data_IF_021531745981
#
_entry.id   IF_021531745981
#
_cell.length_a   1.000
_cell.length_b   1.000
_cell.length_c   1.000
_cell.angle_alpha   90.00
_cell.angle_beta   90.00
_cell.angle_gamma   90.00
#
_symmetry.space_group_name_H-M   'P 1'
#
loop_
_entity.id
_entity.type
_entity.pdbx_description
1 polymer ?
#
# COMPACT_ATOMS: atom_id res chain seq x y z
N UNK A 1 10.40 -7.25 3.42
CA UNK A 1 9.53 -6.59 3.55
C UNK A 1 9.74 -4.90 2.81
N UNK A 2 8.92 -4.15 2.12
CA UNK A 2 9.22 -3.01 1.87
C UNK A 2 9.17 -2.27 3.18
N UNK A 3 10.39 -1.37 3.07
CA UNK A 3 10.62 -0.32 4.03
C UNK A 3 10.10 0.90 3.59
N UNK A 4 9.55 1.94 4.39
CA UNK A 4 9.10 3.54 4.26
C UNK A 4 10.30 4.35 3.36
N UNK A 5 11.49 3.74 3.62
CA UNK A 5 12.48 4.77 2.48
C UNK A 5 12.29 4.05 1.22
N UNK A 6 12.27 2.82 0.84
CA UNK A 6 12.05 2.61 -0.37
C UNK A 6 10.79 3.33 -1.01
N UNK A 7 9.63 3.44 -0.27
CA UNK A 7 8.44 3.58 -0.69
C UNK A 7 8.53 4.92 -1.10
N UNK A 8 9.48 6.50 -0.17
CA UNK A 8 10.08 7.49 -0.42
C UNK A 8 10.65 7.58 -2.01
N UNK A 9 11.32 6.87 -2.18
CA UNK A 9 12.08 6.59 -3.36
C UNK A 9 11.61 5.95 -4.46
N UNK A 10 10.36 4.82 -4.18
CA UNK A 10 9.41 4.89 -5.45
C UNK A 10 8.68 6.04 -5.87
N UNK A 11 7.87 7.00 -4.75
CA UNK A 11 7.11 8.08 -4.89
C UNK A 11 7.85 8.97 -5.49
N UNK A 12 9.34 9.67 -5.18
CA UNK A 12 9.95 10.06 -5.80
C UNK A 12 10.83 9.91 -7.29
N UNK A 13 10.76 9.00 -7.66
CA UNK A 13 10.95 8.67 -9.54
C UNK A 13 10.22 8.82 -9.97
N UNK A 14 8.69 8.34 -9.18
CA UNK A 14 7.32 8.69 -10.04
C UNK A 14 7.52 10.02 -10.41
N UNK A 15 7.00 10.87 -9.54
CA UNK A 15 7.49 12.14 -9.33
C UNK A 15 8.64 12.88 -10.57
N UNK A 16 9.49 12.26 -10.67
CA UNK A 16 10.28 12.61 -11.73
C UNK A 16 10.25 11.85 -13.10
N UNK A 17 9.04 10.79 -13.22
CA UNK A 17 8.87 10.22 -14.39
C UNK A 17 9.53 9.07 -14.82
N UNK A 18 10.69 8.97 -13.52
CA UNK A 18 11.50 7.66 -14.12
C UNK A 18 10.70 6.28 -13.85
N UNK A 19 11.08 5.43 -14.97
CA UNK A 19 10.53 4.14 -14.45
C UNK A 19 11.16 3.07 -14.09
N UNK A 20 12.72 3.34 -13.79
CA UNK A 20 13.50 2.91 -13.47
C UNK A 20 14.28 3.16 -11.72
N UNK A 21 14.06 2.41 -11.26
CA UNK A 21 14.66 3.18 -9.52
C UNK A 21 16.17 1.76 -9.26
N UNK A 22 16.37 2.65 -8.52
CA UNK A 22 17.31 2.05 -7.82
C UNK A 22 17.40 1.70 -6.75
N UNK A 23 16.96 0.65 -5.61
CA UNK A 23 16.67 0.44 -4.27
C UNK A 23 17.67 1.32 -3.49
N UNK A 24 17.70 1.68 -2.01
CA UNK A 24 19.05 1.69 -1.63
C UNK A 24 19.35 0.45 -0.48
N UNK A 25 18.31 -0.71 -1.06
CA UNK A 25 19.07 -2.17 -0.62
C UNK A 25 19.50 -2.33 -1.49
N UNK A 26 19.77 -1.91 -3.15
CA UNK A 26 21.01 -2.62 -4.02
C UNK A 26 19.53 -3.26 -5.16
N UNK A 27 18.53 -3.46 -4.90
CA UNK A 27 17.75 -4.01 -6.25
C UNK A 27 17.35 -2.59 -6.99
N UNK A 28 17.64 -3.44 -8.41
CA UNK A 28 17.13 -2.39 -9.14
C UNK A 28 15.40 -2.94 -10.06
N UNK A 29 14.66 -1.97 -9.86
CA UNK A 29 13.53 -1.78 -10.38
C UNK A 29 13.10 -1.14 -11.73
N UNK A 30 12.72 -1.94 -12.48
CA UNK A 30 12.16 -1.22 -13.77
C UNK A 30 10.93 -1.69 -14.11
N UNK A 31 10.37 -0.71 -14.20
CA UNK A 31 8.77 -0.99 -14.53
C UNK A 31 8.51 -0.48 -15.77
N UNK A 32 7.53 -1.24 -16.64
CA UNK A 32 7.26 -1.07 -18.25
C UNK A 32 6.39 0.25 -18.18
N UNK A 33 5.94 0.82 -17.52
CA UNK A 33 4.92 2.29 -17.41
C UNK A 33 5.08 2.99 -16.17
N UNK A 34 4.56 4.10 -16.14
CA UNK A 34 4.67 5.49 -14.79
C UNK A 34 2.86 4.70 -14.14
N UNK A 35 2.08 4.13 -15.00
CA UNK A 35 0.95 3.56 -14.15
C UNK A 35 0.91 2.36 -13.65
N UNK A 36 1.81 1.18 -13.76
CA UNK A 36 2.23 -0.17 -13.36
C UNK A 36 3.27 0.09 -12.26
N UNK A 37 3.79 1.32 -11.82
CA UNK A 37 4.52 1.63 -10.93
C UNK A 37 3.67 2.18 -9.86
N UNK A 38 2.77 3.22 -10.31
CA UNK A 38 1.80 4.01 -9.30
C UNK A 38 1.11 2.41 -8.49
N UNK A 39 0.56 1.73 -9.04
CA UNK A 39 -0.48 0.36 -9.33
C UNK A 39 0.28 0.05 -7.62
N UNK A 40 2.06 -0.87 -7.81
CA UNK A 40 3.34 -1.17 -7.06
C UNK A 40 3.07 0.03 -5.92
N UNK A 41 2.96 0.96 -6.16
CA UNK A 41 3.30 2.12 -4.67
C UNK A 41 2.37 1.88 -3.92
N UNK A 42 0.85 1.94 -4.73
CA UNK A 42 0.07 1.94 -3.63
C UNK A 42 -0.79 0.61 -3.10
N UNK A 43 0.08 -0.39 -3.85
CA UNK A 43 -0.09 -1.89 -3.20
C UNK A 43 0.75 -1.83 -1.93
N UNK A 44 1.96 -1.51 -1.93
CA UNK A 44 3.01 -0.88 -1.14
C UNK A 44 2.60 -0.40 0.06
N UNK A 45 1.82 0.85 0.04
CA UNK A 45 1.27 1.92 0.74
C UNK A 45 0.55 0.97 1.96
N UNK A 46 -0.31 -0.20 1.32
CA UNK A 46 -1.34 -0.76 1.72
C UNK A 46 -0.62 -1.89 2.95
N UNK A 47 0.25 -2.87 2.05
CA UNK A 47 1.15 -3.82 3.11
C UNK A 47 1.81 -2.54 3.94
N UNK A 48 1.92 -1.44 3.78
CA UNK A 48 2.94 -0.55 5.28
C UNK A 48 1.71 -0.39 5.94
N UNK A 49 0.64 -0.20 5.69
CA UNK A 49 -0.48 1.01 6.77
C UNK A 49 -1.36 -0.45 6.72
N UNK A 50 -1.58 -1.51 7.15
CA UNK A 50 -2.90 -2.34 6.55
C UNK A 50 -4.06 -1.47 7.67
N UNK A 51 -4.92 -0.65 7.20
CA UNK A 51 -6.05 0.24 7.50
C UNK A 51 -6.69 -0.73 8.23
N UNK A 52 -6.93 -0.87 9.65
CA UNK A 52 -7.72 -2.08 10.14
C UNK A 52 -8.97 -2.01 9.11
N UNK A 53 -9.25 -3.48 8.76
CA UNK A 53 -10.24 -3.89 8.06
C UNK A 53 -11.58 -3.33 9.09
N UNK A 54 -12.43 -2.50 8.39
CA UNK A 54 -13.98 -2.18 9.64
C UNK A 54 -14.34 -3.95 9.71
N UNK A 55 -14.28 -3.99 10.81
CA UNK A 55 -14.98 -5.19 11.18
C UNK A 55 -16.05 -4.90 11.28
N UNK A 56 -16.39 -5.39 10.30
CA UNK A 56 -18.37 -5.42 9.79
C UNK A 56 -18.50 -5.99 11.24
N UNK A 57 -19.49 -5.02 12.38
CA UNK A 57 -20.07 -5.49 13.55
C UNK A 57 -21.02 -5.82 12.94
N UNK A 58 -21.29 -6.85 12.49
CA UNK A 58 -22.74 -7.75 11.78
C UNK A 58 -23.07 -7.94 13.28
N UNK A 59 -24.64 -7.44 13.75
CA UNK A 59 -25.76 -8.08 14.72
C UNK A 59 -25.04 -7.88 15.86
N UNK A 60 -24.91 -6.87 17.10
CA UNK A 60 -25.15 -7.26 18.25
C UNK A 60 -27.15 -7.37 18.22
N UNK A 61 -27.28 -9.09 18.39
CA UNK A 61 -28.81 -9.14 18.63
C UNK A 61 -29.21 -8.91 19.45
N UNK A 62 -29.50 -7.55 19.98
CA UNK A 62 -30.32 -7.16 21.47
C UNK A 62 -31.76 -7.94 21.42
N UNK A 63 -31.56 -9.56 22.30
CA UNK A 63 -32.68 -10.52 22.70
C UNK A 63 -33.37 -8.98 23.55
N UNK A 64 -34.13 -8.35 23.28
CA UNK A 64 -34.81 -7.45 24.51
C UNK A 64 -36.33 -7.85 24.24
N UNK A 65 -36.89 -8.56 25.75
CA UNK A 65 -38.23 -8.83 25.40
C UNK A 65 -38.48 -10.30 26.64
N UNK A 66 -38.60 -10.33 28.12
CA UNK A 66 -39.80 -9.39 28.46
C UNK A 66 -40.62 -10.09 28.33
N UNK A 67 -41.15 -11.49 28.37
CA UNK A 67 -42.71 -12.02 29.46
C UNK A 67 -42.18 -12.91 29.97
#
# INVERSE_FOLDING_TARGET
MYSDQQLQELKKAYASGLTKIRLSSGDELSYRSLEEMERVIRNIEQQLNPAPKPRRMGYVMRVNKGL
#
